data_IF_018208927338
#
_entry.id   IF_018208927338
#
_cell.length_a   1.000
_cell.length_b   1.000
_cell.length_c   1.000
_cell.angle_alpha   90.00
_cell.angle_beta   90.00
_cell.angle_gamma   90.00
#
_symmetry.space_group_name_H-M   'P 1'
#
loop_
_entity.id
_entity.type
_entity.pdbx_description
1 polymer ?
#
# COMPACT_ATOMS: atom_id res chain seq x y z
N UNK A 1 -14.76 -6.36 -8.32
CA UNK A 1 -14.65 -6.21 -6.85
C UNK A 1 -13.33 -6.22 -6.03
N UNK A 2 -12.86 -5.13 -5.39
CA UNK A 2 -12.09 -4.47 -4.63
C UNK A 2 -11.63 -5.24 -2.99
N UNK A 3 -10.64 -5.76 -2.64
CA UNK A 3 -10.98 -6.24 -1.25
C UNK A 3 -9.54 -5.57 -0.74
N UNK A 4 -9.44 -4.93 0.36
CA UNK A 4 -8.52 -4.38 1.47
C UNK A 4 -8.47 -4.57 2.41
N UNK A 5 -7.32 -5.35 3.06
CA UNK A 5 -6.90 -6.46 4.18
C UNK A 5 -5.57 -5.59 4.74
N UNK A 6 -5.72 -5.18 5.89
CA UNK A 6 -4.62 -4.76 6.83
C UNK A 6 -4.32 -6.18 8.02
N UNK A 7 -2.79 -5.80 8.18
CA UNK A 7 -2.63 -6.96 9.97
C UNK A 7 -1.22 -6.37 9.77
N UNK A 8 -0.82 -7.45 10.92
CA UNK A 8 0.46 -6.85 11.74
C UNK A 8 1.59 -7.42 11.08
N UNK A 9 3.10 -6.74 10.83
CA UNK A 9 3.46 -7.87 10.36
C UNK A 9 4.27 -8.24 11.35
N UNK A 10 4.40 -8.12 12.33
CA UNK A 10 4.52 -8.71 13.98
C UNK A 10 3.79 -10.29 13.95
N UNK A 11 2.84 -10.18 14.07
CA UNK A 11 1.24 -11.15 13.68
C UNK A 11 2.22 -12.26 12.80
N UNK A 12 1.62 -11.10 11.74
CA UNK A 12 1.54 -12.64 10.32
C UNK A 12 2.70 -13.33 9.90
N UNK A 13 4.05 -12.66 10.28
CA UNK A 13 5.50 -13.51 10.26
C UNK A 13 5.87 -14.26 10.91
N UNK A 14 5.00 -14.45 12.27
CA UNK A 14 5.02 -15.40 13.14
C UNK A 14 4.34 -16.36 13.39
N UNK A 15 3.45 -16.17 11.75
CA UNK A 15 2.14 -17.09 11.09
C UNK A 15 2.62 -18.62 11.60
N UNK A 16 1.92 -19.79 11.47
CA UNK A 16 2.50 -21.16 10.86
C UNK A 16 2.33 -21.48 9.77
N UNK A 17 1.93 -20.68 8.94
CA UNK A 17 1.52 -20.64 7.43
C UNK A 17 3.02 -19.75 6.45
N UNK A 18 3.82 -18.62 7.87
CA UNK A 18 4.76 -17.98 7.61
C UNK A 18 6.17 -18.65 7.17
N UNK A 19 6.24 -20.14 8.45
CA UNK A 19 7.34 -21.15 8.31
C UNK A 19 7.42 -21.93 7.42
N UNK A 20 5.96 -21.85 6.33
CA UNK A 20 5.90 -23.27 4.91
C UNK A 20 6.61 -22.31 3.88
N UNK A 21 6.83 -21.21 4.19
CA UNK A 21 7.23 -19.61 3.13
C UNK A 21 8.81 -19.30 3.24
N UNK A 22 8.89 -19.67 4.70
CA UNK A 22 10.96 -19.36 4.98
C UNK A 22 11.73 -19.66 4.13
N UNK A 23 11.79 -20.65 3.58
CA UNK A 23 12.78 -20.72 2.67
C UNK A 23 12.74 -20.38 1.24
N UNK A 24 12.04 -19.53 1.10
CA UNK A 24 11.22 -18.59 -0.26
C UNK A 24 11.94 -16.99 0.21
N UNK A 25 11.69 -17.03 1.64
CA UNK A 25 12.12 -15.58 2.03
C UNK A 25 13.71 -15.08 1.95
N UNK A 26 13.87 -13.66 1.88
CA UNK A 26 14.99 -13.02 1.78
C UNK A 26 15.62 -13.15 2.99
N UNK A 27 16.54 -13.01 2.77
CA UNK A 27 17.40 -12.69 4.74
C UNK A 27 17.53 -11.16 4.30
N UNK A 28 18.19 -11.21 6.20
CA UNK A 28 18.20 -9.43 6.56
C UNK A 28 16.55 -8.85 6.82
N UNK A 29 16.93 -7.59 6.74
CA UNK A 29 15.65 -6.68 7.38
C UNK A 29 14.26 -6.76 6.34
N UNK A 30 13.99 -7.24 5.50
CA UNK A 30 12.99 -7.54 4.57
C UNK A 30 12.22 -8.53 4.65
N UNK A 31 13.28 -9.69 5.90
CA UNK A 31 12.62 -11.11 6.10
C UNK A 31 11.34 -11.21 6.64
N UNK A 32 10.73 -10.17 7.62
CA UNK A 32 9.23 -10.03 8.01
C UNK A 32 8.76 -10.01 7.73
N UNK A 33 8.89 -8.26 6.42
CA UNK A 33 7.54 -7.99 5.74
C UNK A 33 7.63 -8.87 4.47
N UNK A 34 8.29 -9.36 4.14
CA UNK A 34 8.14 -10.38 3.16
C UNK A 34 7.31 -11.62 3.25
N UNK A 35 7.66 -12.36 4.70
CA UNK A 35 7.37 -13.19 5.19
C UNK A 35 5.57 -12.55 5.60
N UNK A 36 5.02 -11.62 6.06
CA UNK A 36 3.91 -11.25 6.45
C UNK A 36 3.22 -10.94 5.36
N UNK A 37 3.79 -10.52 4.47
CA UNK A 37 2.75 -9.83 3.05
C UNK A 37 2.41 -11.13 2.23
N UNK A 38 3.28 -12.52 2.10
CA UNK A 38 2.80 -13.52 1.44
C UNK A 38 2.05 -14.08 2.60
N UNK A 39 1.88 -14.44 3.76
CA UNK A 39 1.28 -15.02 4.32
C UNK A 39 -0.35 -14.04 4.65
N UNK A 40 0.15 -12.97 4.62
CA UNK A 40 -1.26 -12.32 4.30
C UNK A 40 -2.43 -12.64 2.96
N UNK A 41 -1.48 -13.08 1.74
CA UNK A 41 -1.76 -13.18 0.59
C UNK A 41 -2.56 -14.43 0.71
N UNK A 42 -1.76 -15.64 1.01
CA UNK A 42 -2.24 -17.09 1.20
C UNK A 42 -3.42 -17.16 2.14
N UNK A 43 -3.63 -16.14 3.33
CA UNK A 43 -4.77 -16.19 4.16
C UNK A 43 -5.78 -15.60 3.03
N UNK A 44 -5.37 -14.21 2.41
CA UNK A 44 -6.68 -13.81 1.58
C UNK A 44 -7.53 -14.95 0.55
N UNK A 45 -6.35 -15.94 -0.02
CA UNK A 45 -6.74 -16.51 -1.00
C UNK A 45 -7.64 -17.86 -0.39
N UNK A 46 -7.43 -18.18 0.94
CA UNK A 46 -7.48 -19.41 1.14
C UNK A 46 -9.29 -19.47 1.24
N UNK A 47 -9.56 -21.21 0.82
CA UNK A 47 -9.15 -21.94 0.47
C UNK A 47 -7.76 -22.48 -0.63
N UNK A 48 -8.00 -21.66 -1.28
CA UNK A 48 -7.14 -21.57 -2.83
C UNK A 48 -5.54 -21.78 -2.18
N UNK A 49 -4.47 -22.31 -2.68
CA UNK A 49 -3.63 -22.41 -2.97
C UNK A 49 -2.73 -20.93 -2.97
N UNK A 50 -1.56 -20.59 -3.14
CA UNK A 50 -0.79 -19.19 -3.13
C UNK A 50 -0.52 -19.47 -4.00
N UNK A 51 -1.02 -18.46 -5.34
CA UNK A 51 -0.37 -18.91 -6.83
C UNK A 51 1.12 -18.52 -6.81
N UNK A 52 2.00 -19.02 -7.52
CA UNK A 52 3.11 -18.33 -8.25
C UNK A 52 3.52 -16.92 -8.15
N UNK A 53 4.08 -16.25 -7.61
CA UNK A 53 4.51 -14.87 -7.62
C UNK A 53 5.71 -14.61 -8.77
N UNK A 54 5.25 -13.77 -9.97
CA UNK A 54 6.22 -13.06 -10.86
C UNK A 54 6.52 -11.87 -10.16
N UNK A 55 7.90 -11.16 -10.88
CA UNK A 55 7.91 -9.95 -10.53
C UNK A 55 8.41 -9.54 -11.73
N UNK A 56 7.74 -7.91 -11.84
CA UNK A 56 8.26 -7.15 -13.31
C UNK A 56 9.04 -6.73 -13.20
N UNK A 57 9.52 -5.71 -14.43
CA UNK A 57 10.69 -4.63 -14.51
C UNK A 57 11.14 -4.17 -13.30
N UNK A 58 10.45 -3.67 -12.58
CA UNK A 58 10.67 -2.59 -11.44
C UNK A 58 10.57 -3.24 -10.14
N UNK A 59 10.13 -4.90 -10.08
CA UNK A 59 10.24 -5.67 -8.89
C UNK A 59 8.73 -5.37 -8.80
N UNK A 60 7.69 -4.87 -9.06
CA UNK A 60 6.37 -5.44 -8.26
C UNK A 60 5.72 -6.60 -8.68
N UNK A 61 5.40 -7.17 -7.63
CA UNK A 61 4.54 -8.53 -7.86
C UNK A 61 3.64 -9.00 -8.59
N UNK A 62 3.72 -10.30 -9.24
CA UNK A 62 2.03 -10.47 -9.89
C UNK A 62 1.75 -12.09 -9.65
N UNK A 63 0.61 -12.21 -10.13
CA UNK A 63 0.69 -13.82 -10.10
C UNK A 63 0.88 -14.29 -11.17
N UNK A 64 1.60 -15.67 -11.27
CA UNK A 64 1.80 -15.86 -12.79
C UNK A 64 0.79 -16.34 -13.84
N UNK A 65 0.75 -16.92 -15.09
CA UNK A 65 0.30 -17.60 -15.41
C UNK A 65 -1.41 -16.99 -15.84
N UNK A 66 -1.36 -15.44 -16.11
CA UNK A 66 -2.66 -14.45 -16.42
C UNK A 66 -3.60 -15.03 -15.56
N UNK A 67 -3.31 -15.24 -13.86
CA UNK A 67 -4.41 -15.25 -13.42
C UNK A 67 -5.11 -13.88 -13.36
N UNK A 68 -6.53 -14.45 -12.80
CA UNK A 68 -7.31 -13.52 -13.00
C UNK A 68 -7.66 -12.48 -11.92
N UNK A 69 -6.45 -12.59 -10.69
CA UNK A 69 -6.82 -11.84 -9.90
C UNK A 69 -5.16 -10.69 -9.90
N UNK A 70 -5.44 -9.36 -9.65
CA UNK A 70 -3.89 -8.69 -9.42
C UNK A 70 -4.26 -8.10 -8.09
N UNK A 71 -3.07 -8.09 -7.37
CA UNK A 71 -3.02 -7.40 -6.17
C UNK A 71 -1.64 -6.59 -5.89
N UNK A 72 -1.88 -5.64 -4.81
CA UNK A 72 -0.70 -4.63 -4.51
C UNK A 72 -0.34 -4.94 -2.79
N UNK A 73 0.76 -4.84 -2.14
CA UNK A 73 1.42 -4.94 -1.18
C UNK A 73 1.91 -3.67 -0.85
N UNK A 74 1.67 -2.61 0.72
CA UNK A 74 2.30 -1.60 0.93
C UNK A 74 2.46 -1.88 2.80
N UNK A 75 3.39 -1.62 3.29
CA UNK A 75 3.68 -1.48 4.61
C UNK A 75 4.63 -0.56 5.10
N UNK A 76 3.72 0.12 6.45
CA UNK A 76 4.58 0.87 7.22
C UNK A 76 4.53 1.12 8.52
N UNK A 77 6.11 1.09 9.42
CA UNK A 77 6.14 0.75 10.64
C UNK A 77 5.74 -0.82 10.60
N UNK A 78 4.99 -1.32 11.39
CA UNK A 78 4.37 -2.67 12.17
C UNK A 78 3.11 -3.14 11.15
N UNK A 79 2.51 -1.82 10.50
CA UNK A 79 1.25 -2.32 9.44
C UNK A 79 1.51 -2.91 8.01
N UNK A 80 0.90 -3.63 7.66
CA UNK A 80 1.24 -4.59 6.35
C UNK A 80 -0.91 -4.35 5.48
N UNK A 81 -0.76 -3.97 4.16
CA UNK A 81 -1.92 -3.50 3.90
C UNK A 81 -1.81 -4.91 2.38
N UNK A 82 -2.68 -5.07 1.91
CA UNK A 82 -3.30 -6.29 0.48
C UNK A 82 -4.32 -5.77 -0.02
N UNK A 83 -4.10 -4.88 -1.01
CA UNK A 83 -5.13 -4.61 -2.14
C UNK A 83 -5.18 -5.70 -3.27
N UNK A 84 -6.47 -6.40 -3.12
CA UNK A 84 -6.69 -7.30 -4.21
C UNK A 84 -8.00 -6.82 -4.94
N UNK A 85 -7.54 -7.10 -6.14
CA UNK A 85 -8.79 -6.97 -7.37
C UNK A 85 -8.79 -8.27 -8.16
N UNK A 86 -10.11 -8.09 -9.00
CA UNK A 86 -10.52 -9.09 -10.13
C UNK A 86 -10.80 -8.17 -11.43
N UNK A 87 -10.90 -6.92 -11.80
CA UNK A 87 -11.16 -5.68 -12.29
C UNK A 87 -10.15 -5.31 -12.65
N UNK A 88 -8.54 -5.45 -13.00
CA UNK A 88 -7.06 -5.10 -13.39
C UNK A 88 -6.16 -4.46 -12.21
N UNK A 89 -5.10 -3.77 -12.95
CA UNK A 89 -3.74 -3.29 -12.19
C UNK A 89 -4.56 -2.48 -10.84
N UNK A 90 -3.97 -2.58 -9.72
CA UNK A 90 -3.72 -2.10 -8.86
C UNK A 90 -2.59 -1.12 -8.19
N UNK A 91 -2.88 -0.50 -7.05
CA UNK A 91 -1.78 -0.41 -6.46
C UNK A 91 -2.44 0.44 -4.90
N UNK A 92 -1.53 -0.07 -3.79
CA UNK A 92 -1.57 0.54 -2.60
C UNK A 92 -0.79 1.27 -1.80
N UNK A 93 -0.91 2.01 -1.04
CA UNK A 93 -0.10 2.60 -0.50
C UNK A 93 -0.83 2.95 1.10
N UNK A 94 0.59 2.64 2.29
CA UNK A 94 0.01 2.63 3.83
C UNK A 94 1.06 3.87 4.43
N UNK A 95 0.80 4.82 5.14
CA UNK A 95 1.62 5.36 5.93
C UNK A 95 1.81 5.80 7.15
N UNK A 96 2.48 5.41 8.82
CA UNK A 96 1.70 5.83 9.80
C UNK A 96 2.27 6.88 10.11
N UNK A 97 1.34 8.21 10.35
CA UNK A 97 1.33 9.65 10.70
C UNK A 97 2.48 9.53 11.51
N UNK A 98 3.01 10.20 11.54
CA UNK A 98 4.22 10.53 12.51
C UNK A 98 5.04 11.78 12.38
N UNK A 99 5.39 12.54 13.56
CA UNK A 99 6.59 13.53 13.11
C UNK A 99 7.55 13.07 12.32
N UNK A 100 8.06 14.15 11.41
CA UNK A 100 8.84 14.14 10.70
C UNK A 100 9.72 15.13 9.75
N UNK A 101 10.87 15.75 10.69
CA UNK A 101 11.76 17.40 10.60
C UNK A 101 11.22 17.75 9.70
N UNK A 102 12.02 16.75 8.90
CA UNK A 102 12.39 17.16 6.76
C UNK A 102 11.01 17.45 5.79
N UNK A 103 9.66 17.29 6.37
CA UNK A 103 8.52 16.63 5.75
C UNK A 103 8.39 18.05 4.37
N UNK A 104 8.55 18.93 5.06
CA UNK A 104 8.23 20.25 4.19
C UNK A 104 9.66 20.70 2.85
N UNK A 105 10.63 20.22 3.33
CA UNK A 105 12.14 20.08 2.35
C UNK A 105 11.49 18.76 1.00
N UNK A 106 11.15 17.76 1.92
CA UNK A 106 10.53 16.68 0.55
C UNK A 106 9.09 17.02 -0.11
N UNK A 107 8.18 17.39 0.62
CA UNK A 107 7.22 18.11 0.14
C UNK A 107 7.83 19.33 -1.20
N UNK A 108 8.55 19.78 -1.32
CA UNK A 108 9.19 20.99 -2.12
C UNK A 108 10.07 20.44 -2.82
N UNK A 109 10.31 19.05 -2.94
CA UNK A 109 11.36 18.28 -3.77
C UNK A 109 10.14 17.46 -4.85
N UNK A 110 9.27 16.99 -4.45
CA UNK A 110 8.57 16.17 -4.66
C UNK A 110 7.17 16.59 -4.98
N UNK A 111 6.87 17.29 -4.40
CA UNK A 111 4.99 17.74 -4.77
C UNK A 111 5.31 18.85 -6.20
N UNK A 112 4.13 18.57 -6.46
CA UNK A 112 3.57 19.52 -7.78
C UNK A 112 2.81 20.77 -7.26
N UNK A 113 3.23 21.94 -8.21
CA UNK A 113 2.01 22.98 -7.47
C UNK A 113 0.94 23.48 -7.11
N UNK A 114 0.10 22.08 -7.52
CA UNK A 114 -1.39 21.66 -7.42
C UNK A 114 -1.39 21.11 -5.83
N UNK A 115 -0.63 20.63 -5.78
CA UNK A 115 -0.41 19.44 -4.55
C UNK A 115 0.27 20.49 -3.34
N UNK A 116 1.01 21.17 -3.94
CA UNK A 116 1.58 22.65 -2.90
C UNK A 116 0.31 23.43 -1.93
N UNK A 117 -0.70 23.74 -3.28
CA UNK A 117 -1.48 24.66 -2.93
C UNK A 117 -2.89 23.52 -1.96
N UNK A 118 -2.87 21.91 -2.12
CA UNK A 118 -3.87 21.36 -1.58
C UNK A 118 -2.84 21.58 -0.41
N UNK A 119 -1.73 20.94 0.10
CA UNK A 119 -1.00 21.16 1.62
C UNK A 119 -1.48 22.64 2.27
N UNK A 120 -1.08 24.00 1.57
CA UNK A 120 -1.33 25.25 2.18
C UNK A 120 -2.76 25.31 2.61
N UNK A 121 -3.43 24.82 1.69
CA UNK A 121 -4.88 25.28 2.03
C UNK A 121 -5.29 24.56 3.53
N UNK A 122 -4.90 23.74 3.98
CA UNK A 122 -4.49 22.69 5.72
C UNK A 122 -4.48 23.72 6.59
N UNK A 123 -4.85 23.81 7.78
CA UNK A 123 -4.32 24.55 9.26
C UNK A 123 -2.48 24.23 9.36
N UNK A 124 -2.06 24.93 9.62
CA UNK A 124 -0.72 24.33 10.31
C UNK A 124 -0.29 23.54 10.61
N UNK A 125 -1.63 22.76 11.86
CA UNK A 125 -1.73 21.56 12.52
C UNK A 125 -1.47 20.60 11.91
N UNK A 126 -1.96 20.52 10.59
CA UNK A 126 -2.79 19.72 9.54
C UNK A 126 -2.04 19.50 8.52
N UNK A 127 -1.15 20.39 8.70
CA UNK A 127 -0.22 19.98 7.22
C UNK A 127 0.55 19.11 7.03
N UNK A 128 1.23 18.68 8.23
CA UNK A 128 2.22 17.48 7.77
C UNK A 128 1.19 15.87 7.85
N UNK A 129 -0.01 16.10 8.24
CA UNK A 129 -1.03 15.11 7.71
C UNK A 129 -1.41 15.01 6.31
N UNK A 130 -1.61 16.44 5.97
CA UNK A 130 -1.65 16.31 4.43
C UNK A 130 -0.66 16.20 3.75
N UNK A 131 0.56 16.03 4.06
CA UNK A 131 1.89 15.67 3.61
C UNK A 131 2.07 13.97 3.47
N UNK A 132 1.09 13.45 4.44
CA UNK A 132 1.47 11.97 4.64
C UNK A 132 0.07 11.58 3.57
N UNK A 133 -0.77 12.31 3.30
CA UNK A 133 -1.89 12.15 2.23
C UNK A 133 -1.30 12.25 1.03
N UNK A 134 -1.21 13.43 0.70
CA UNK A 134 -0.21 13.49 -0.45
C UNK A 134 0.83 12.07 -1.17
N UNK A 135 1.71 12.14 0.08
CA UNK A 135 2.46 11.48 -0.08
C UNK A 135 2.07 9.81 -0.69
N UNK A 136 1.14 9.43 -0.08
CA UNK A 136 0.18 7.83 0.33
C UNK A 136 -0.40 8.00 -0.97
N UNK A 137 -1.03 9.18 -1.64
CA UNK A 137 -1.67 8.93 -2.84
C UNK A 137 -0.83 8.51 -4.14
N UNK A 138 0.30 9.44 -4.05
CA UNK A 138 1.56 9.48 -5.13
C UNK A 138 1.77 8.23 -5.10
N UNK A 139 2.45 7.65 -4.15
CA UNK A 139 2.86 6.29 -4.07
C UNK A 139 1.82 5.02 -4.52
N UNK A 140 0.76 4.73 -4.33
CA UNK A 140 -0.50 4.06 -4.67
C UNK A 140 -0.35 4.24 -5.94
N UNK A 141 -0.51 5.51 -6.83
CA UNK A 141 -0.42 5.63 -8.18
C UNK A 141 0.79 5.15 -8.96
N UNK A 142 1.85 5.11 -8.44
CA UNK A 142 3.19 4.63 -8.98
C UNK A 142 3.01 3.24 -9.08
N UNK A 143 2.73 2.51 -7.65
CA UNK A 143 2.61 1.23 -7.49
C UNK A 143 1.27 0.44 -8.27
N UNK A 144 0.63 1.55 -8.91
CA UNK A 144 -0.85 1.21 -9.62
C UNK A 144 0.15 0.81 -10.87
N UNK A 145 1.31 1.56 -11.35
CA UNK A 145 1.55 1.65 -12.52
C UNK A 145 2.96 0.68 -13.01
N UNK A 146 3.23 -0.14 -11.40
CA UNK A 146 4.26 -0.66 -11.88
C UNK A 146 5.88 -0.02 -11.66
N UNK A 147 5.88 0.96 -11.46
CA UNK A 147 6.49 1.82 -11.23
C UNK A 147 7.85 2.07 -9.76
N UNK A 148 9.00 2.15 -9.64
CA UNK A 148 9.78 2.34 -8.10
C UNK A 148 9.61 3.53 -7.57
N UNK A 149 9.92 3.79 -6.50
CA UNK A 149 9.46 4.92 -5.72
C UNK A 149 10.04 6.34 -6.36
N UNK A 150 11.27 5.89 -7.34
CA UNK A 150 12.22 7.34 -7.74
C UNK A 150 11.18 8.11 -8.60
N UNK A 151 10.22 7.48 -9.51
CA UNK A 151 8.95 7.63 -10.26
C UNK A 151 7.83 8.42 -9.50
N UNK A 152 7.97 8.94 -8.20
CA UNK A 152 7.30 9.33 -7.20
C UNK A 152 7.16 11.09 -7.75
N UNK A 153 8.39 11.43 -8.24
CA UNK A 153 8.17 13.28 -8.68
C UNK A 153 7.70 13.43 -9.60
N UNK A 154 7.61 12.48 -10.58
CA UNK A 154 6.88 12.70 -11.70
C UNK A 154 5.46 12.47 -12.08
N UNK A 155 4.88 11.87 -10.69
CA UNK A 155 3.53 12.09 -10.43
C UNK A 155 2.93 13.31 -9.94
N UNK A 156 2.01 13.68 -11.08
CA UNK A 156 1.16 14.73 -9.92
C UNK A 156 -0.40 13.83 -9.53
N UNK A 157 -0.51 14.21 -8.45
CA UNK A 157 -1.99 12.84 -7.61
C UNK A 157 -3.38 13.75 -8.05
N UNK A 158 -2.88 15.03 -8.53
CA UNK A 158 -4.28 15.92 -8.77
C UNK A 158 -4.45 15.86 -9.88
N UNK A 159 -3.57 15.42 -10.82
CA UNK A 159 -4.02 14.96 -12.84
C UNK A 159 -4.71 13.85 -13.29
N UNK A 160 -5.41 13.56 -12.10
CA UNK A 160 -5.99 12.39 -12.48
C UNK A 160 -6.57 11.83 -13.51
N UNK A 161 -5.46 10.33 -13.93
CA UNK A 161 -5.79 9.48 -15.02
C UNK A 161 -6.74 7.92 -14.99
N UNK A 162 -6.58 7.85 -13.15
CA UNK A 162 -6.90 6.85 -12.85
C UNK A 162 -8.24 7.29 -11.11
N UNK A 163 -9.12 6.57 -11.17
CA UNK A 163 -9.66 6.38 -9.72
C UNK A 163 -8.82 6.19 -8.34
N UNK A 164 -8.86 7.35 -7.42
CA UNK A 164 -7.92 7.06 -6.33
C UNK A 164 -8.94 7.19 -5.12
N UNK A 165 -8.46 6.71 -3.81
CA UNK A 165 -9.42 6.89 -2.92
C UNK A 165 -8.37 6.77 -1.36
N UNK A 166 -8.65 7.66 -0.43
CA UNK A 166 -7.43 7.86 0.86
C UNK A 166 -8.53 7.83 1.45
N UNK A 167 -8.02 7.25 2.74
CA UNK A 167 -8.76 7.05 3.97
C UNK A 167 -7.53 7.33 4.85
N UNK A 168 -8.03 8.16 6.59
CA UNK A 168 -7.15 8.41 7.40
C UNK A 168 -8.01 7.27 8.42
N UNK A 169 -7.20 6.01 8.46
CA UNK A 169 -7.66 5.05 9.89
C UNK A 169 -6.89 5.12 10.61
N UNK A 170 -7.18 5.39 12.08
CA UNK A 170 -6.47 5.70 13.37
C UNK A 170 -5.10 6.44 12.63
N UNK A 171 -4.08 5.81 13.09
CA UNK A 171 -2.62 6.57 12.55
C UNK A 171 -2.28 6.45 11.58
N UNK A 172 -2.31 5.86 10.26
CA UNK A 172 -2.63 5.34 9.21
C UNK A 172 -3.02 6.02 8.17
N UNK A 173 -2.46 7.37 7.17
CA UNK A 173 -2.71 7.27 6.31
C UNK A 173 -2.88 6.40 5.17
N UNK A 174 -4.16 5.99 4.44
CA UNK A 174 -4.15 5.01 3.49
C UNK A 174 -4.35 5.45 1.83
N UNK A 175 -4.42 4.73 1.03
CA UNK A 175 -4.66 5.09 -0.70
C UNK A 175 -4.39 4.19 -1.36
N UNK A 176 -5.46 4.52 -1.78
CA UNK A 176 -5.78 2.82 -3.00
C UNK A 176 -6.14 3.91 -4.69
N UNK A 177 -5.19 3.22 -5.49
CA UNK A 177 -5.54 3.73 -7.17
C UNK A 177 -5.67 2.30 -7.69
N UNK A 178 -6.98 2.56 -8.36
CA UNK A 178 -7.79 1.52 -9.06
C UNK A 178 -8.48 1.66 -10.52
N UNK A 179 -8.39 0.49 -11.57
CA UNK A 179 -8.44 1.00 -12.26
C UNK A 179 -9.83 1.27 -12.48
N UNK A 180 -11.61 0.99 -12.03
CA UNK A 180 -12.16 1.29 -12.12
C UNK A 180 -12.51 1.78 -10.60
N UNK A 181 -13.84 2.93 -10.56
CA UNK A 181 -14.02 3.60 -9.35
C UNK A 181 -14.28 2.79 -7.48
N UNK A 182 -13.67 3.44 -7.17
CA UNK A 182 -13.79 2.40 -5.37
C UNK A 182 -13.50 3.82 -4.50
N UNK A 183 -14.29 3.34 -3.29
CA UNK A 183 -14.24 4.30 -2.28
C UNK A 183 -13.77 3.32 -1.40
N UNK A 184 -12.42 3.71 -0.68
CA UNK A 184 -11.56 3.19 0.88
C UNK A 184 -12.59 3.90 1.69
N UNK A 185 -13.75 2.99 2.36
CA UNK A 185 -13.82 3.44 3.84
C UNK A 185 -13.68 2.74 5.27
N UNK A 186 -13.95 3.02 5.85
CA UNK A 186 -13.54 2.14 7.21
C UNK A 186 -14.05 0.76 7.27
N UNK A 187 -15.24 0.71 6.89
CA UNK A 187 -16.11 -0.45 6.62
C UNK A 187 -15.47 -1.56 5.60
N UNK A 188 -15.12 -0.99 4.61
CA UNK A 188 -14.41 -1.82 3.64
C UNK A 188 -12.86 -2.31 3.69
N UNK A 189 -12.15 -1.54 4.91
CA UNK A 189 -11.20 -2.47 5.93
C UNK A 189 -11.35 -3.58 6.50
N UNK A 190 -10.57 -4.70 5.93
CA UNK A 190 -10.53 -6.16 6.59
C UNK A 190 -9.31 -6.21 7.32
N UNK A 191 -9.72 -6.96 8.55
CA UNK A 191 -8.33 -7.26 9.24
C UNK A 191 -7.98 -8.45 9.51
N UNK A 192 -6.80 -9.09 9.02
CA UNK A 192 -5.53 -10.21 8.83
C UNK A 192 -5.38 -10.39 10.32
N UNK A 193 -5.45 -11.57 11.19
CA UNK A 193 -5.44 -11.07 12.42
C UNK A 193 -6.57 -10.73 13.67
N UNK A 194 -6.00 -11.19 14.77
CA UNK A 194 -6.96 -11.41 16.04
C UNK A 194 -6.78 -9.62 15.82
N UNK A 195 -7.54 -8.62 16.41
CA UNK A 195 -7.92 -7.60 16.28
C UNK A 195 -7.16 -7.42 17.29
N UNK A 196 -6.36 -6.14 17.73
CA UNK A 196 -5.53 -5.12 18.16
C UNK A 196 -6.50 -4.99 19.50
N UNK A 197 -6.43 -5.69 21.01
CA UNK A 197 -7.38 -5.07 21.38
C UNK A 197 -7.01 -3.76 22.07
#
# INVERSE_FOLDING_TARGET
>A
MYQFVLGKISTLSADPLASTLADMAPQGARHASWLAGRTLLARTLSPSPLPEIIYGEQGKPAFANGHPLWFNLSHSGDDIALLMSDEGEVGCDIEVIRPRENWQALANAVFSLTEHDELEREAPEEQLSAFWRIWTRKEAIVKQRGGSAWQIVSIDSTAQSLPVSQLRFGSLSLAVCTPTPFTLTAEAVTYSGIPAA
#
